data_IF_017364861579
#
_entry.id   IF_017364861579
#
_cell.length_a   1.000
_cell.length_b   1.000
_cell.length_c   1.000
_cell.angle_alpha   90.00
_cell.angle_beta   90.00
_cell.angle_gamma   90.00
#
_symmetry.space_group_name_H-M   'P 1'
#
loop_
_entity.id
_entity.type
_entity.pdbx_description
1 polymer ?
#
# COMPACT_ATOMS: atom_id res chain seq x y z
N UNK A 1 7.05 44.86 3.21
CA UNK A 1 8.20 44.14 3.63
C UNK A 1 9.16 43.15 2.47
N UNK A 2 10.17 44.30 2.05
CA UNK A 2 10.77 43.32 0.65
C UNK A 2 12.37 43.24 1.17
N UNK A 3 12.83 42.11 1.08
CA UNK A 3 14.33 41.46 1.11
C UNK A 3 15.02 42.05 0.36
N UNK A 4 15.97 42.86 0.14
CA UNK A 4 16.68 43.75 -0.24
C UNK A 4 17.52 43.00 -1.16
N UNK A 5 16.94 41.87 -1.76
CA UNK A 5 18.16 41.40 -2.53
C UNK A 5 17.59 40.29 -3.73
N UNK A 6 16.15 40.51 -4.62
CA UNK A 6 15.71 39.63 -5.05
C UNK A 6 16.17 38.29 -5.26
N UNK A 7 17.13 38.43 -5.51
CA UNK A 7 18.19 37.45 -6.63
C UNK A 7 18.42 35.81 -5.42
N UNK A 8 18.46 36.42 -3.89
CA UNK A 8 19.04 35.06 -3.11
C UNK A 8 17.54 34.81 -2.41
N UNK A 9 16.58 35.21 -2.44
CA UNK A 9 15.28 34.67 -1.91
C UNK A 9 14.90 33.62 -2.53
N UNK A 10 15.21 33.75 -3.86
CA UNK A 10 14.58 32.50 -5.00
C UNK A 10 15.57 31.56 -4.96
N UNK A 11 17.24 31.76 -4.93
CA UNK A 11 17.86 30.56 -4.52
C UNK A 11 17.76 29.77 -3.78
N UNK A 12 17.14 29.81 -2.21
CA UNK A 12 17.28 29.57 -1.20
C UNK A 12 16.06 28.99 -1.32
N UNK A 13 14.65 29.52 -2.10
CA UNK A 13 13.65 28.90 -1.63
C UNK A 13 13.43 27.21 -3.14
N UNK A 14 14.22 27.44 -4.12
CA UNK A 14 14.76 26.45 -5.10
C UNK A 14 15.32 25.35 -3.98
N UNK A 15 16.67 25.42 -3.51
CA UNK A 15 16.89 24.41 -2.63
C UNK A 15 16.15 24.02 -1.73
N UNK A 16 15.18 24.61 -0.69
CA UNK A 16 13.98 24.13 0.29
C UNK A 16 13.58 23.77 -0.45
N UNK A 17 12.70 24.12 -1.84
CA UNK A 17 11.82 22.77 -2.69
C UNK A 17 12.45 21.50 -3.20
N UNK A 18 13.62 21.62 -3.53
CA UNK A 18 14.48 20.89 -3.52
C UNK A 18 15.04 19.48 -2.42
N UNK A 19 14.96 19.75 -1.42
CA UNK A 19 14.77 19.24 -0.13
C UNK A 19 13.81 18.44 -0.07
N UNK A 20 12.53 19.53 -0.05
CA UNK A 20 11.03 19.00 0.09
C UNK A 20 10.65 17.70 -0.25
N UNK A 21 11.39 17.62 -1.90
CA UNK A 21 10.57 16.45 -2.90
C UNK A 21 12.08 15.49 -2.56
N UNK A 22 12.93 15.83 -1.52
CA UNK A 22 13.79 14.32 -1.91
C UNK A 22 13.18 14.31 -0.69
N UNK A 23 12.85 14.65 0.25
CA UNK A 23 12.24 13.94 1.67
C UNK A 23 11.03 13.32 1.42
N UNK A 24 9.62 14.10 0.77
CA UNK A 24 8.95 13.43 0.26
C UNK A 24 9.74 11.97 -0.79
N UNK A 25 10.60 12.18 -1.13
CA UNK A 25 10.50 10.69 -2.03
C UNK A 25 10.85 9.50 -1.04
N UNK A 26 12.02 10.20 0.09
CA UNK A 26 12.35 9.12 1.41
C UNK A 26 10.95 8.55 2.01
N UNK A 27 10.15 9.76 2.35
CA UNK A 27 9.43 8.99 3.25
C UNK A 27 8.09 7.78 2.22
N UNK A 28 8.44 8.12 0.87
CA UNK A 28 7.32 7.73 0.06
C UNK A 28 8.11 6.28 -0.08
N UNK A 29 8.92 6.48 0.01
CA UNK A 29 10.08 4.72 -0.01
C UNK A 29 10.16 4.18 1.15
N UNK A 30 9.84 4.68 2.00
CA UNK A 30 10.10 4.71 3.42
C UNK A 30 8.57 3.65 3.88
N UNK A 31 7.54 4.64 3.27
CA UNK A 31 6.41 3.63 3.32
C UNK A 31 5.87 2.19 3.08
N UNK A 32 5.70 1.54 4.07
CA UNK A 32 5.32 0.07 3.56
C UNK A 32 4.31 0.23 2.93
N UNK A 33 4.35 -0.49 1.23
CA UNK A 33 3.50 -0.75 0.57
C UNK A 33 2.49 -1.99 1.00
N UNK A 34 1.26 -1.47 1.00
CA UNK A 34 0.22 -2.13 1.59
C UNK A 34 -0.68 -3.07 0.49
N UNK A 35 -0.59 -4.07 0.47
CA UNK A 35 -1.04 -5.08 -0.04
C UNK A 35 -2.54 -5.10 -0.42
N UNK A 36 -2.87 -5.70 -1.37
CA UNK A 36 -4.67 -5.09 -1.78
C UNK A 36 -5.36 -5.65 -0.82
N UNK A 37 -5.24 -6.57 0.11
CA UNK A 37 -6.04 -6.91 1.21
C UNK A 37 -6.11 -5.88 2.19
N UNK A 38 -4.85 -5.24 2.78
CA UNK A 38 -5.30 -4.28 3.74
C UNK A 38 -5.38 -3.22 2.62
N UNK A 39 -5.64 -2.52 2.08
CA UNK A 39 -5.93 -1.73 1.34
C UNK A 39 -7.41 -1.86 1.34
N UNK A 40 -8.22 -2.61 0.63
CA UNK A 40 -9.67 -3.19 0.74
C UNK A 40 -10.65 -3.11 2.09
N UNK A 41 -9.69 -4.10 2.61
CA UNK A 41 -10.41 -4.94 3.84
C UNK A 41 -9.90 -4.30 5.11
N UNK A 42 -8.93 -3.70 4.98
CA UNK A 42 -7.65 -3.47 6.64
C UNK A 42 -6.54 -4.53 6.56
N UNK A 43 -7.47 -5.74 6.94
CA UNK A 43 -6.38 -7.33 6.43
C UNK A 43 -6.73 -8.58 6.11
N UNK A 44 -5.36 -9.01 5.78
CA UNK A 44 -6.03 -10.13 5.58
C UNK A 44 -7.07 -11.68 5.83
N UNK A 45 -6.55 -11.14 7.06
CA UNK A 45 -7.69 -11.64 8.17
C UNK A 45 -9.13 -11.13 8.26
N UNK A 46 -9.48 -10.09 7.89
CA UNK A 46 -10.93 -9.48 7.43
C UNK A 46 -11.31 -9.43 6.34
N UNK A 47 -11.00 -10.01 5.25
CA UNK A 47 -11.05 -10.25 3.87
C UNK A 47 -11.49 -11.89 4.17
N UNK A 48 -11.26 -12.86 5.14
CA UNK A 48 -11.09 -14.14 5.39
C UNK A 48 -12.62 -13.56 5.99
N UNK A 49 -13.34 -13.13 7.13
CA UNK A 49 -14.01 -13.00 7.68
C UNK A 49 -15.23 -12.66 6.87
N UNK A 50 -14.98 -11.40 6.50
CA UNK A 50 -16.07 -10.60 5.78
C UNK A 50 -16.79 -10.98 4.80
N UNK A 51 -15.46 -11.95 3.34
CA UNK A 51 -15.69 -12.67 2.22
C UNK A 51 -15.79 -14.29 2.13
N UNK A 52 -15.23 -14.94 2.68
CA UNK A 52 -14.74 -16.21 2.67
C UNK A 52 -15.91 -16.74 3.26
N UNK A 53 -15.50 -16.73 4.90
CA UNK A 53 -16.43 -17.70 5.91
C UNK A 53 -18.32 -17.01 5.59
N UNK A 54 -18.62 -16.08 5.18
CA UNK A 54 -19.82 -15.78 4.93
C UNK A 54 -20.39 -16.55 3.54
N UNK A 55 -19.54 -16.29 2.55
CA UNK A 55 -19.56 -17.14 1.14
C UNK A 55 -19.53 -18.39 1.22
N UNK A 56 -18.77 -19.63 2.18
CA UNK A 56 -18.89 -20.94 3.09
C UNK A 56 -20.45 -21.07 3.65
N UNK A 57 -21.15 -20.74 4.38
CA UNK A 57 -22.53 -20.32 4.91
C UNK A 57 -23.27 -20.41 3.78
N UNK A 58 -23.65 -19.12 3.01
CA UNK A 58 -24.36 -18.95 1.81
C UNK A 58 -24.05 -20.40 1.02
N UNK A 59 -23.19 -21.21 0.97
CA UNK A 59 -22.92 -22.37 -0.19
C UNK A 59 -22.58 -21.75 -1.34
N UNK A 60 -21.79 -20.87 -1.45
CA UNK A 60 -21.29 -20.06 -2.65
C UNK A 60 -19.95 -20.69 -2.81
N UNK A 61 -18.76 -21.04 -1.70
CA UNK A 61 -18.18 -21.49 -1.59
C UNK A 61 -17.85 -23.09 -1.12
N UNK A 62 -17.06 -24.00 -1.63
CA UNK A 62 -16.88 -25.33 -0.96
C UNK A 62 -16.01 -25.05 -0.65
N UNK A 63 -16.39 -25.87 1.32
CA UNK A 63 -15.83 -25.57 2.49
C UNK A 63 -14.05 -26.35 1.84
N UNK A 64 -14.14 -27.49 1.37
CA UNK A 64 -13.08 -27.90 1.15
C UNK A 64 -11.97 -27.61 0.17
N UNK A 65 -12.23 -27.08 -0.85
CA UNK A 65 -11.51 -26.55 -1.88
C UNK A 65 -11.01 -24.89 -1.68
N UNK A 66 -11.82 -24.26 -1.10
CA UNK A 66 -11.52 -23.14 -0.31
C UNK A 66 -10.23 -22.51 0.34
N UNK A 67 -10.26 -23.78 1.21
CA UNK A 67 -8.93 -23.55 2.27
C UNK A 67 -7.42 -23.44 1.39
N UNK A 68 -7.40 -24.70 0.32
CA UNK A 68 -5.96 -24.37 -0.39
C UNK A 68 -5.79 -23.15 -0.90
N UNK A 69 -7.03 -22.24 -1.69
CA UNK A 69 -7.15 -21.03 -1.99
C UNK A 69 -6.94 -19.98 -0.92
N UNK A 70 -7.42 -20.29 0.19
CA UNK A 70 -7.04 -18.88 0.93
C UNK A 70 -5.78 -19.31 1.54
N UNK A 71 -5.04 -20.94 2.21
CA UNK A 71 -3.73 -20.64 1.98
C UNK A 71 -2.68 -20.13 1.13
N UNK A 72 -3.33 -20.14 -0.38
CA UNK A 72 -2.31 -19.92 -1.41
C UNK A 72 -2.47 -18.20 -1.05
N UNK A 73 -3.52 -17.91 -0.68
CA UNK A 73 -3.73 -16.18 -1.08
C UNK A 73 -2.75 -15.98 0.35
N UNK A 74 -2.76 -16.28 1.73
CA UNK A 74 -2.29 -16.37 2.81
C UNK A 74 -0.45 -16.34 2.67
N UNK A 75 -0.05 -17.17 1.91
CA UNK A 75 0.98 -17.10 1.41
C UNK A 75 1.58 -15.79 0.28
N UNK A 76 0.68 -15.83 -0.34
CA UNK A 76 0.80 -14.53 -0.82
C UNK A 76 1.32 -13.60 -0.23
N UNK A 77 -0.13 -13.30 0.47
CA UNK A 77 0.41 -11.70 1.41
C UNK A 77 1.47 -11.90 2.39
N UNK A 78 1.84 -13.14 2.78
CA UNK A 78 3.16 -12.90 3.74
C UNK A 78 4.61 -13.08 3.16
N UNK A 79 4.74 -13.45 1.67
CA UNK A 79 5.78 -13.47 0.82
C UNK A 79 5.70 -11.93 0.21
N UNK A 80 4.98 -10.95 0.20
CA UNK A 80 4.52 -9.84 -0.49
C UNK A 80 5.07 -9.82 -2.11
N UNK A 81 4.77 -11.31 -2.76
CA UNK A 81 4.69 -11.11 -3.96
C UNK A 81 3.51 -9.97 -4.90
N UNK A 82 2.56 -9.91 -4.74
CA UNK A 82 1.58 -8.95 -4.54
C UNK A 82 2.40 -7.83 -4.85
N UNK A 83 3.78 -7.47 -4.46
CA UNK A 83 4.07 -6.48 -4.70
C UNK A 83 4.94 -6.06 -6.52
N UNK A 84 4.66 -7.27 -6.96
CA UNK A 84 5.33 -7.39 -8.38
C UNK A 84 4.12 -7.53 -9.53
N UNK A 85 3.08 -7.17 -9.09
CA UNK A 85 1.58 -7.23 -9.83
C UNK A 85 1.00 -5.90 -9.89
N UNK A 86 1.79 -4.87 -9.08
CA UNK A 86 1.54 -3.49 -9.03
C UNK A 86 2.53 -2.69 -10.45
N UNK A 87 2.97 -3.37 -11.19
CA UNK A 87 3.82 -2.76 -12.18
C UNK A 87 3.16 -2.37 -13.69
N UNK A 88 2.16 -1.63 -13.90
CA UNK A 88 1.27 -1.50 -14.88
C UNK A 88 1.11 0.20 -14.95
#
# INVERSE_FOLDING_TARGET
>A
MVCANGWVCDNHMRAVRALQKRVARIERAAMPRLSPFALAYGSFDQFVERQILPGIEAGALDREDIVEVVDALRSWEQDGTWQRADVN
#
